data_IF_807173138867
#
_entry.id   IF_807173138867
#
_cell.length_a   1.000
_cell.length_b   1.000
_cell.length_c   1.000
_cell.angle_alpha   90.00
_cell.angle_beta   90.00
_cell.angle_gamma   90.00
#
_symmetry.space_group_name_H-M   'P 1'
#
loop_
_entity.id
_entity.type
_entity.pdbx_description
1 polymer ?
#
# COMPACT_ATOMS: atom_id res chain seq x y z
N UNK A 1 3.66 9.98 21.60
CA UNK A 1 2.44 11.19 20.73
C UNK A 1 1.19 10.00 20.01
N UNK A 2 0.16 10.44 20.48
CA UNK A 2 -1.05 9.85 19.96
C UNK A 2 -1.57 10.19 18.78
N UNK A 3 -1.21 9.59 17.50
CA UNK A 3 -1.75 9.88 16.05
C UNK A 3 -3.33 9.75 16.41
N UNK A 4 -4.18 11.08 16.40
CA UNK A 4 -5.81 11.20 16.66
C UNK A 4 -5.98 10.86 14.80
N UNK A 5 -5.54 10.67 13.80
CA UNK A 5 -5.97 10.19 12.27
C UNK A 5 -5.47 8.95 12.34
N UNK A 6 -4.45 7.87 13.03
CA UNK A 6 -4.35 6.84 12.77
C UNK A 6 -5.88 6.55 14.05
N UNK A 7 -5.76 6.71 14.91
CA UNK A 7 -7.07 5.98 16.19
C UNK A 7 -8.33 6.42 15.34
N UNK A 8 -8.97 7.57 14.43
CA UNK A 8 -9.58 7.51 13.78
C UNK A 8 -10.08 6.52 12.72
N UNK A 9 -8.78 6.26 11.67
CA UNK A 9 -9.23 5.33 10.93
C UNK A 9 -9.18 3.93 11.43
N UNK A 10 -8.85 3.61 12.76
CA UNK A 10 -8.90 2.09 13.23
C UNK A 10 -9.87 1.99 13.74
N UNK A 11 -10.77 2.67 14.33
CA UNK A 11 -12.35 2.96 14.64
C UNK A 11 -13.45 2.90 13.58
N UNK A 12 -12.99 3.67 12.60
CA UNK A 12 -13.70 3.25 11.08
C UNK A 12 -13.35 1.66 10.40
N UNK A 13 -12.03 1.10 10.63
CA UNK A 13 -12.29 -0.34 10.40
C UNK A 13 -12.38 -1.18 11.25
N UNK A 14 -12.81 -1.16 12.13
CA UNK A 14 -13.48 -1.92 13.38
C UNK A 14 -15.31 -2.06 12.65
N UNK A 15 -15.83 -0.88 12.65
CA UNK A 15 -17.31 -0.51 12.16
C UNK A 15 -17.13 -1.15 10.67
N UNK A 16 -16.58 -0.75 9.77
CA UNK A 16 -16.91 -1.32 8.58
C UNK A 16 -17.21 -2.94 8.50
N UNK A 17 -15.26 -3.24 9.11
CA UNK A 17 -15.00 -4.97 9.17
C UNK A 17 -16.42 -5.15 10.38
N UNK A 18 -17.60 -5.22 10.89
CA UNK A 18 -18.44 -5.52 11.87
C UNK A 18 -19.90 -5.37 10.78
N UNK A 19 -19.50 -4.63 9.66
CA UNK A 19 -20.43 -3.96 8.72
C UNK A 19 -20.47 -5.12 7.85
N UNK A 20 -19.40 -5.60 7.54
CA UNK A 20 -18.95 -6.37 6.22
C UNK A 20 -19.39 -7.83 6.59
N UNK A 21 -18.88 -8.39 7.64
CA UNK A 21 -19.25 -9.30 8.39
C UNK A 21 -20.77 -9.28 8.80
N UNK A 22 -21.46 -8.32 9.20
CA UNK A 22 -23.38 -8.72 9.65
C UNK A 22 -23.98 -8.82 8.47
N UNK A 23 -23.13 -8.05 6.80
CA UNK A 23 -24.07 -8.01 5.88
C UNK A 23 -25.33 -6.82 6.16
N UNK A 24 -24.51 -5.41 7.02
CA UNK A 24 -25.40 -4.53 7.51
C UNK A 24 -27.02 -5.20 8.28
N UNK A 25 -26.93 -6.45 8.93
CA UNK A 25 -27.89 -6.80 9.64
C UNK A 25 -27.76 -6.38 11.29
N UNK A 26 -29.00 -5.72 11.76
CA UNK A 26 -28.93 -5.63 12.85
C UNK A 26 -29.12 -6.47 13.83
N UNK A 27 -29.44 -8.13 13.71
CA UNK A 27 -29.33 -8.87 14.42
C UNK A 27 -28.04 -9.66 14.38
N UNK A 28 -27.11 -9.67 13.61
CA UNK A 28 -26.10 -10.71 13.79
C UNK A 28 -25.48 -9.88 14.87
N UNK A 29 -24.84 -11.23 15.66
CA UNK A 29 -24.27 -10.86 16.52
C UNK A 29 -22.76 -11.37 16.40
N UNK A 30 -21.24 -10.55 17.09
CA UNK A 30 -20.03 -10.83 17.18
C UNK A 30 -19.71 -10.38 18.70
N UNK A 31 -18.38 -11.72 18.37
CA UNK A 31 -17.47 -11.61 19.75
C UNK A 31 -16.45 -10.18 19.31
N UNK A 32 -16.67 -9.67 20.05
CA UNK A 32 -15.81 -8.20 19.93
C UNK A 32 -14.23 -8.57 19.76
N UNK A 33 -13.67 -9.34 20.76
CA UNK A 33 -12.49 -10.18 20.82
C UNK A 33 -11.60 -10.22 19.24
N UNK A 34 -12.83 -11.77 19.11
CA UNK A 34 -12.64 -12.45 17.91
C UNK A 34 -12.12 -11.19 16.68
N UNK A 35 -13.02 -9.79 15.95
CA UNK A 35 -13.45 -9.08 15.43
C UNK A 35 -11.88 -8.24 15.32
N UNK A 36 -11.67 -8.00 16.33
CA UNK A 36 -10.08 -7.17 17.11
C UNK A 36 -8.85 -8.18 16.44
N UNK A 37 -8.97 -9.43 16.89
CA UNK A 37 -7.66 -10.47 16.55
C UNK A 37 -7.58 -10.18 14.85
N UNK A 38 -8.92 -10.52 14.31
CA UNK A 38 -8.94 -11.06 13.15
C UNK A 38 -8.44 -9.37 12.06
N UNK A 39 -8.33 -8.29 12.61
CA UNK A 39 -8.51 -7.06 12.32
C UNK A 39 -6.82 -6.59 13.15
N UNK A 40 -6.15 -7.44 13.72
CA UNK A 40 -4.62 -7.60 14.18
C UNK A 40 -4.47 -6.57 15.17
N UNK A 41 -5.31 -6.10 16.16
CA UNK A 41 -5.83 -4.87 16.92
C UNK A 41 -5.20 -5.74 18.16
N UNK A 42 -4.44 -4.64 18.77
CA UNK A 42 -3.57 -5.50 20.02
C UNK A 42 -4.75 -4.92 21.30
N UNK A 43 -5.09 -5.55 22.32
CA UNK A 43 -6.28 -6.00 23.29
C UNK A 43 -6.57 -4.83 23.77
N UNK A 44 -5.75 -3.88 23.78
CA UNK A 44 -6.07 -2.13 24.50
C UNK A 44 -6.27 -1.27 23.45
N UNK A 45 -5.78 -1.38 22.27
CA UNK A 45 -6.45 -0.54 21.25
C UNK A 45 -7.68 -0.86 20.65
N UNK A 46 -8.06 -2.54 20.63
CA UNK A 46 -9.47 -2.80 20.43
C UNK A 46 -10.49 -2.61 21.73
N UNK A 47 -9.95 -2.27 22.48
CA UNK A 47 -11.02 -1.99 23.91
C UNK A 47 -11.08 -0.81 23.82
N UNK A 48 -10.27 0.47 23.67
CA UNK A 48 -10.46 1.65 22.98
C UNK A 48 -11.50 1.95 21.85
N UNK A 49 -11.42 1.10 20.98
CA UNK A 49 -11.82 1.56 19.65
C UNK A 49 -13.39 0.60 19.78
N UNK A 50 -13.45 -0.40 20.93
CA UNK A 50 -15.08 -0.74 21.13
C UNK A 50 -15.46 0.02 22.22
N UNK A 51 -14.99 0.97 22.62
CA UNK A 51 -15.76 1.87 23.92
C UNK A 51 -15.81 3.04 23.13
N UNK A 52 -15.20 3.92 22.70
CA UNK A 52 -15.65 4.66 21.45
C UNK A 52 -17.08 4.58 20.82
N UNK A 53 -16.64 3.11 19.85
CA UNK A 53 -17.83 3.12 19.04
C UNK A 53 -19.51 3.00 19.76
N UNK A 54 -19.05 2.87 21.03
CA UNK A 54 -20.35 2.04 21.52
C UNK A 54 -20.50 3.34 22.30
N UNK A 55 -20.12 4.63 22.96
CA UNK A 55 -20.23 5.82 23.15
C UNK A 55 -21.00 6.90 22.66
N UNK A 56 -20.76 6.45 20.85
CA UNK A 56 -21.10 7.01 19.83
C UNK A 56 -22.46 6.53 19.61
N UNK A 57 -22.89 5.14 20.03
CA UNK A 57 -23.86 4.10 20.05
C UNK A 57 -24.24 3.63 18.16
N UNK A 58 -22.64 3.97 17.64
CA UNK A 58 -22.59 3.14 16.06
C UNK A 58 -22.60 1.07 16.60
N UNK A 59 -22.31 1.14 17.47
CA UNK A 59 -22.56 -0.50 18.04
C UNK A 59 -23.22 -0.72 19.04
N UNK A 60 -23.86 -1.92 19.17
CA UNK A 60 -24.25 -1.99 20.58
C UNK A 60 -24.24 -3.21 21.21
N UNK A 61 -23.84 -3.09 22.72
CA UNK A 61 -23.32 -4.84 23.84
C UNK A 61 -24.87 -5.24 23.51
N UNK A 62 -24.88 -7.05 23.36
CA UNK A 62 -25.66 -7.94 23.32
C UNK A 62 -25.02 -9.15 24.29
N UNK A 63 -25.83 -9.33 25.06
CA UNK A 63 -25.97 -10.33 25.99
C UNK A 63 -24.82 -10.07 26.99
N UNK A 64 -24.30 -11.01 28.12
CA UNK A 64 -23.20 -11.37 28.63
C UNK A 64 -21.88 -12.40 27.90
N UNK A 65 -20.90 -11.63 27.90
CA UNK A 65 -19.85 -12.22 27.34
C UNK A 65 -18.93 -11.34 25.97
N UNK A 66 -19.07 -10.22 26.53
CA UNK A 66 -18.37 -9.46 25.41
C UNK A 66 -18.92 -9.11 23.70
N UNK A 67 -20.08 -9.68 23.67
CA UNK A 67 -20.59 -9.76 22.23
C UNK A 67 -21.29 -8.60 21.64
N UNK A 68 -21.18 -8.18 20.63
CA UNK A 68 -21.99 -6.58 20.22
C UNK A 68 -22.06 -6.85 18.80
N UNK A 69 -23.19 -5.87 18.27
CA UNK A 69 -24.12 -6.06 17.27
C UNK A 69 -24.13 -4.55 16.42
N UNK A 70 -24.34 -4.54 15.49
CA UNK A 70 -24.62 -2.78 14.84
C UNK A 70 -25.85 -2.59 15.47
N UNK A 71 -25.79 -0.80 15.47
CA UNK A 71 -26.63 -0.17 15.51
C UNK A 71 -27.04 0.24 14.12
N UNK A 72 -28.27 0.42 14.19
CA UNK A 72 -28.94 1.49 12.79
C UNK A 72 -28.07 2.52 12.30
N UNK A 73 -27.60 3.66 13.36
CA UNK A 73 -26.65 4.62 13.67
C UNK A 73 -25.40 4.19 12.55
N UNK A 74 -24.76 2.76 13.58
CA UNK A 74 -24.00 2.28 12.40
C UNK A 74 -23.77 2.04 11.23
N UNK A 75 -24.99 1.64 11.00
CA UNK A 75 -25.11 0.98 9.56
C UNK A 75 -25.13 2.18 8.81
N UNK A 76 -26.16 3.07 8.74
CA UNK A 76 -26.12 4.37 8.44
C UNK A 76 -24.43 5.03 8.50
N UNK A 77 -23.82 5.24 8.94
CA UNK A 77 -22.21 5.63 9.07
C UNK A 77 -22.22 5.00 8.09
N UNK A 78 -21.25 3.68 8.02
CA UNK A 78 -20.82 3.22 6.89
C UNK A 78 -21.46 3.33 5.67
N UNK A 79 -22.73 3.22 5.63
CA UNK A 79 -23.44 3.19 4.09
C UNK A 79 -23.08 5.16 3.39
N UNK A 80 -23.34 5.79 4.35
CA UNK A 80 -22.98 7.11 4.02
C UNK A 80 -21.61 7.18 3.41
N UNK A 81 -20.80 6.45 4.40
CA UNK A 81 -19.36 6.80 4.19
C UNK A 81 -18.76 5.84 2.97
N UNK A 82 -20.03 5.06 2.56
CA UNK A 82 -19.27 4.17 0.84
C UNK A 82 -19.92 5.01 0.21
N UNK A 83 -20.87 5.12 0.05
CA UNK A 83 -21.90 6.14 -0.39
C UNK A 83 -21.10 7.01 -1.27
N UNK A 84 -20.21 8.50 -0.53
CA UNK A 84 -19.67 9.37 -0.57
C UNK A 84 -18.12 9.48 0.03
N UNK A 85 -17.41 8.85 -0.71
CA UNK A 85 -15.88 8.33 0.16
C UNK A 85 -14.90 9.95 0.31
N UNK A 86 -15.45 10.56 -0.91
CA UNK A 86 -14.76 12.06 -0.88
C UNK A 86 -15.27 13.24 0.14
N UNK A 87 -16.38 12.74 1.43
CA UNK A 87 -16.97 13.65 2.36
C UNK A 87 -16.78 12.62 3.48
N UNK A 88 -17.07 13.74 4.27
CA UNK A 88 -16.32 13.31 5.87
C UNK A 88 -18.55 12.97 6.16
N UNK A 89 -18.46 11.66 7.38
CA UNK A 89 -19.13 11.04 7.85
C UNK A 89 -19.56 11.76 8.82
N UNK A 90 -20.59 11.85 9.99
CA UNK A 90 -20.82 12.66 11.48
C UNK A 90 -19.42 12.15 12.07
N UNK A 91 -18.64 10.97 12.25
CA UNK A 91 -17.69 10.46 13.29
C UNK A 91 -16.36 10.37 12.25
N UNK A 92 -16.51 9.74 11.34
CA UNK A 92 -15.40 9.55 10.60
C UNK A 92 -15.20 10.58 9.25
N UNK A 93 -13.57 10.76 8.98
CA UNK A 93 -12.96 11.66 7.94
C UNK A 93 -13.56 10.98 6.08
N UNK A 94 -13.10 11.65 5.61
CA UNK A 94 -13.64 11.31 4.01
C UNK A 94 -12.39 9.17 4.01
N UNK A 95 -12.82 8.71 3.36
CA UNK A 95 -12.77 7.34 3.01
C UNK A 95 -12.07 7.78 1.77
N UNK A 96 -10.91 8.52 1.75
CA UNK A 96 -9.86 8.15 0.30
C UNK A 96 -9.47 7.11 0.06
N UNK A 97 -10.36 6.35 -0.87
CA UNK A 97 -9.67 5.26 -1.35
C UNK A 97 -9.21 5.55 -2.71
N UNK A 98 -7.52 5.22 -2.57
CA UNK A 98 -6.68 5.17 -3.51
C UNK A 98 -7.03 3.81 -4.51
N UNK A 99 -7.68 3.87 -5.68
CA UNK A 99 -7.84 2.68 -6.80
C UNK A 99 -6.49 3.10 -7.67
N UNK A 100 -5.66 1.98 -6.64
CA UNK A 100 -4.49 1.65 -7.53
C UNK A 100 -4.66 0.59 -8.90
N UNK A 101 -4.60 1.48 -9.77
CA UNK A 101 -4.54 1.04 -11.06
C UNK A 101 -3.42 0.23 -11.20
N UNK A 102 -3.20 -1.45 -11.13
CA UNK A 102 -1.92 -1.73 -11.09
C UNK A 102 -2.07 -2.90 -12.54
N UNK A 103 -1.22 -2.20 -13.82
CA UNK A 103 -1.60 -2.83 -14.95
C UNK A 103 -0.18 -3.45 -15.05
N UNK A 104 -0.25 -4.83 -14.39
CA UNK A 104 0.67 -6.28 -14.49
C UNK A 104 -0.13 -7.12 -13.69
N UNK A 105 -0.39 -8.24 -14.86
CA UNK A 105 -0.38 -9.34 -14.53
C UNK A 105 0.22 -9.86 -13.54
N UNK A 106 -0.75 -10.29 -12.10
CA UNK A 106 -0.73 -11.16 -11.11
C UNK A 106 -0.49 -10.92 -9.57
N UNK A 107 -1.32 -9.51 -9.86
CA UNK A 107 -1.78 -9.57 -8.51
C UNK A 107 -3.14 -9.83 -7.74
N UNK A 108 -2.94 -10.95 -7.12
CA UNK A 108 -4.60 -11.36 -6.33
C UNK A 108 -4.34 -9.97 -5.35
N UNK A 109 -5.46 -8.89 -5.10
CA UNK A 109 -5.66 -8.14 -4.25
C UNK A 109 -6.43 -8.92 -2.93
N UNK A 110 -5.54 -9.38 -1.75
CA UNK A 110 -6.12 -9.71 -0.70
C UNK A 110 -6.57 -7.94 0.03
N UNK A 111 -7.80 -8.18 0.15
CA UNK A 111 -8.69 -7.50 0.86
C UNK A 111 -8.61 -8.02 2.13
N UNK A 112 -7.80 -7.93 3.06
CA UNK A 112 -8.08 -8.80 4.51
C UNK A 112 -6.87 -7.70 5.48
N UNK A 113 -7.41 -7.41 6.61
CA UNK A 113 -6.65 -7.00 7.50
C UNK A 113 -5.46 -6.57 7.71
N UNK A 114 -4.86 -5.15 7.42
CA UNK A 114 -3.76 -4.24 8.49
C UNK A 114 -3.70 -3.02 7.70
N UNK A 115 -4.03 -1.93 7.84
CA UNK A 115 -3.61 -0.97 7.61
C UNK A 115 -2.05 -0.18 8.19
N UNK A 116 -1.46 -0.97 8.42
CA UNK A 116 0.20 -0.93 7.93
C UNK A 116 0.15 -0.71 6.53
N UNK A 117 0.53 0.60 6.09
CA UNK A 117 1.03 0.05 4.87
C UNK A 117 2.74 -0.23 4.88
N UNK A 118 2.75 -0.92 5.18
CA UNK A 118 4.04 -1.79 4.64
C UNK A 118 3.75 -1.14 2.90
N UNK A 119 4.16 -0.06 2.75
CA UNK A 119 4.70 0.44 1.31
C UNK A 119 6.15 -0.52 0.90
N UNK A 120 5.65 -1.65 1.21
CA UNK A 120 6.76 -2.63 0.03
C UNK A 120 6.38 -2.23 -1.20
N UNK A 121 7.13 -1.39 -1.67
CA UNK A 121 7.40 -0.74 -2.64
C UNK A 121 7.77 -2.33 -3.24
N UNK A 122 6.88 -2.93 -4.21
CA UNK A 122 7.17 -3.98 -5.10
C UNK A 122 7.67 -3.91 -6.09
N UNK A 123 8.75 -3.25 -6.22
CA UNK A 123 9.74 -3.05 -7.18
C UNK A 123 9.37 -4.04 -8.43
N UNK A 124 8.79 -3.90 -9.29
CA UNK A 124 9.01 -4.88 -10.18
C UNK A 124 10.62 -5.33 -10.89
N UNK A 125 10.79 -6.10 -9.96
CA UNK A 125 12.19 -6.43 -9.86
C UNK A 125 12.48 -7.22 -11.12
N UNK A 126 11.48 -7.75 -11.53
CA UNK A 126 11.54 -8.35 -12.83
C UNK A 126 11.39 -7.22 -14.04
N UNK A 127 10.66 -6.81 -13.99
CA UNK A 127 10.76 -5.42 -14.83
C UNK A 127 11.82 -4.65 -15.05
N UNK A 128 12.83 -4.36 -13.66
CA UNK A 128 13.57 -3.41 -13.55
C UNK A 128 15.12 -4.67 -13.79
N UNK A 129 15.10 -5.92 -13.86
CA UNK A 129 16.20 -6.62 -14.48
C UNK A 129 15.96 -6.67 -15.37
N UNK A 130 14.84 -7.38 -16.37
CA UNK A 130 14.83 -7.29 -17.73
C UNK A 130 15.49 -5.82 -18.34
N UNK A 131 14.90 -5.07 -18.24
CA UNK A 131 15.52 -3.39 -18.77
C UNK A 131 16.72 -3.14 -18.48
N UNK A 132 17.53 -3.48 -17.59
CA UNK A 132 18.56 -3.52 -17.08
C UNK A 132 19.41 -4.65 -18.07
N UNK A 133 18.83 -5.66 -18.71
CA UNK A 133 19.54 -6.67 -19.23
C UNK A 133 19.62 -5.79 -20.70
N UNK A 134 18.33 -5.38 -21.32
CA UNK A 134 17.78 -4.79 -22.52
C UNK A 134 19.33 -3.76 -22.44
N UNK A 135 19.29 -2.74 -21.58
CA UNK A 135 20.49 -2.03 -21.72
C UNK A 135 21.84 -2.91 -22.16
N UNK A 136 22.23 -4.00 -21.54
CA UNK A 136 23.83 -4.67 -21.14
C UNK A 136 24.15 -5.17 -22.14
N UNK A 137 22.66 -5.14 -23.24
CA UNK A 137 22.64 -6.33 -24.17
C UNK A 137 23.13 -5.63 -25.78
N UNK A 138 22.50 -4.25 -25.30
CA UNK A 138 22.85 -2.98 -26.28
C UNK A 138 24.17 -2.32 -26.14
N UNK A 139 24.89 -2.10 -24.91
CA UNK A 139 25.94 -1.84 -24.30
C UNK A 139 27.05 -3.01 -24.97
N UNK A 140 26.87 -4.13 -25.09
CA UNK A 140 27.72 -5.44 -25.73
C UNK A 140 27.92 -5.18 -27.11
N UNK A 141 26.39 -4.59 -27.54
CA UNK A 141 26.67 -4.85 -29.18
C UNK A 141 27.29 -3.19 -30.20
N UNK A 142 26.96 -2.74 -28.79
CA UNK A 142 27.38 -1.36 -29.75
C UNK A 142 28.92 -0.80 -29.79
N UNK A 143 29.61 -1.26 -30.61
CA UNK A 143 31.01 -0.66 -30.90
C UNK A 143 31.63 0.50 -30.79
N UNK A 144 30.85 1.11 -31.06
CA UNK A 144 31.19 3.04 -31.03
C UNK A 144 31.45 3.50 -29.62
N UNK A 145 30.69 2.89 -28.79
CA UNK A 145 31.06 3.48 -27.20
C UNK A 145 32.46 3.80 -26.93
N UNK A 146 32.80 4.42 -26.51
CA UNK A 146 33.87 4.58 -25.57
C UNK A 146 34.21 3.70 -24.37
N UNK A 147 35.46 2.88 -24.53
CA UNK A 147 35.41 1.54 -23.63
C UNK A 147 35.27 1.89 -22.19
N UNK A 148 35.93 3.00 -21.40
CA UNK A 148 35.83 3.94 -20.21
C UNK A 148 34.62 3.84 -19.90
N UNK A 149 33.29 4.77 -20.86
CA UNK A 149 31.78 5.21 -20.48
C UNK A 149 31.13 3.58 -20.40
N UNK A 150 31.85 2.16 -21.80
CA UNK A 150 30.74 1.18 -21.35
C UNK A 150 30.85 0.96 -19.89
N UNK A 151 32.22 0.48 -19.89
CA UNK A 151 32.94 0.29 -18.57
C UNK A 151 31.91 0.73 -16.97
N UNK A 152 31.89 1.97 -17.31
CA UNK A 152 31.15 2.71 -16.07
C UNK A 152 29.45 2.50 -16.07
N UNK A 153 29.20 2.37 -17.60
CA UNK A 153 27.34 1.85 -17.52
C UNK A 153 27.32 0.60 -16.74
N UNK A 154 28.11 0.00 -17.60
CA UNK A 154 27.94 -1.59 -16.67
C UNK A 154 28.12 -2.04 -15.52
N UNK A 155 29.04 -1.20 -14.81
CA UNK A 155 29.57 -1.21 -13.22
C UNK A 155 28.22 -0.57 -12.72
N UNK A 156 27.81 0.60 -12.90
CA UNK A 156 26.63 1.55 -12.30
C UNK A 156 24.79 0.13 -12.88
N UNK A 157 24.88 -0.23 -14.19
CA UNK A 157 23.73 -1.11 -13.98
C UNK A 157 23.96 -2.26 -12.93
N UNK A 158 24.88 -3.06 -13.05
CA UNK A 158 25.51 -3.80 -11.56
C UNK A 158 25.29 -3.34 -10.51
N UNK A 159 25.84 -2.30 -9.86
CA UNK A 159 25.67 -1.60 -8.52
C UNK A 159 23.89 -1.57 -8.65
N UNK A 160 23.47 -1.44 -9.58
CA UNK A 160 21.90 -0.60 -9.41
C UNK A 160 21.02 -2.23 -9.06
N UNK A 161 21.10 -3.44 -9.69
CA UNK A 161 20.93 -4.74 -9.83
C UNK A 161 20.85 -5.09 -8.21
N UNK A 162 22.20 -4.85 -7.39
CA UNK A 162 22.51 -5.53 -6.61
C UNK A 162 21.62 -4.76 -5.68
N UNK A 163 21.56 -3.45 -5.78
CA UNK A 163 20.52 -2.61 -4.48
C UNK A 163 19.07 -2.68 -4.69
N UNK A 164 18.54 -3.21 -5.60
CA UNK A 164 17.36 -3.70 -6.06
C UNK A 164 17.12 -5.16 -5.16
N UNK A 165 18.01 -5.75 -5.15
CA UNK A 165 18.24 -7.28 -4.46
C UNK A 165 18.18 -6.76 -3.16
N UNK A 166 18.88 -6.01 -2.68
CA UNK A 166 18.80 -5.55 -0.86
C UNK A 166 17.99 -4.91 -0.55
N UNK A 167 16.74 -4.44 -1.20
CA UNK A 167 15.69 -4.23 -0.80
C UNK A 167 15.18 -2.13 -1.18
N UNK A 168 15.89 -2.06 -3.13
CA UNK A 168 15.78 -0.83 -3.79
C UNK A 168 16.96 -0.28 -3.89
N UNK A 169 17.14 0.42 -5.25
CA UNK A 169 18.22 1.34 -5.58
C UNK A 169 17.93 2.52 -4.69
N UNK A 170 19.38 2.89 -4.66
CA UNK A 170 19.47 4.10 -4.30
C UNK A 170 19.73 5.64 -4.76
N UNK A 171 19.10 6.26 -4.80
CA UNK A 171 19.08 7.79 -5.07
C UNK A 171 20.43 8.10 -6.06
N UNK A 172 21.59 7.71 -5.20
CA UNK A 172 22.88 8.10 -6.00
C UNK A 172 23.02 7.29 -7.22
N UNK A 173 22.95 6.11 -7.18
CA UNK A 173 22.96 4.68 -8.19
C UNK A 173 22.12 5.61 -9.11
N UNK A 174 21.14 6.05 -8.79
CA UNK A 174 20.12 6.15 -10.12
C UNK A 174 20.37 7.42 -10.75
N UNK A 175 20.99 8.40 -9.39
CA UNK A 175 21.62 9.66 -10.53
C UNK A 175 22.81 9.75 -10.69
N UNK A 176 23.32 8.89 -11.19
CA UNK A 176 24.75 8.29 -11.57
C UNK A 176 24.68 7.90 -13.16
N UNK A 177 23.09 6.61 -12.78
CA UNK A 177 23.14 5.81 -13.92
C UNK A 177 22.07 6.80 -15.16
N UNK A 178 21.51 8.13 -14.37
CA UNK A 178 20.80 8.83 -15.48
C UNK A 178 22.18 9.95 -16.73
N UNK A 179 23.35 10.28 -15.60
CA UNK A 179 23.73 10.75 -15.96
C UNK A 179 24.96 10.30 -16.76
N UNK A 180 25.80 9.33 -16.62
CA UNK A 180 26.24 8.41 -17.79
C UNK A 180 25.60 8.29 -18.85
N UNK A 181 24.42 7.23 -18.66
CA UNK A 181 23.54 6.38 -19.50
C UNK A 181 22.98 7.29 -20.07
N UNK A 182 22.22 8.39 -19.56
CA UNK A 182 21.61 9.33 -20.81
C UNK A 182 22.64 9.88 -21.93
N UNK A 183 23.89 9.80 -21.90
CA UNK A 183 24.40 10.84 -22.19
C UNK A 183 25.18 9.29 -23.76
N UNK A 184 24.84 8.27 -23.27
CA UNK A 184 24.97 7.49 -24.48
C UNK A 184 23.95 7.12 -25.23
N UNK A 185 23.87 7.71 -26.70
CA UNK A 185 22.79 7.69 -27.46
C UNK A 185 22.42 6.66 -28.03
N UNK A 186 22.58 5.18 -27.85
CA UNK A 186 22.30 3.93 -28.37
C UNK A 186 21.60 3.32 -26.90
N UNK A 187 21.55 3.83 -25.21
CA UNK A 187 20.80 3.58 -24.44
C UNK A 187 20.39 4.81 -23.80
N UNK A 188 20.28 5.97 -24.34
CA UNK A 188 19.71 7.06 -23.32
C UNK A 188 18.36 7.28 -23.07
N UNK A 189 17.43 6.44 -24.23
CA UNK A 189 15.96 6.62 -24.24
C UNK A 189 15.70 5.04 -22.89
N UNK A 190 16.14 4.06 -23.36
CA UNK A 190 16.35 3.02 -22.33
C UNK A 190 16.84 3.05 -20.99
N UNK A 191 17.98 4.23 -20.57
CA UNK A 191 17.71 4.56 -19.15
C UNK A 191 16.82 5.78 -18.83
N UNK A 192 16.07 6.48 -19.39
CA UNK A 192 15.08 7.23 -18.83
C UNK A 192 13.71 6.42 -18.25
N UNK A 193 13.52 5.04 -19.78
CA UNK A 193 11.79 4.10 -19.64
C UNK A 193 12.52 3.33 -18.17
N UNK A 194 14.21 3.08 -17.38
CA UNK A 194 14.17 2.62 -16.64
C UNK A 194 14.28 3.44 -15.23
N UNK A 195 14.29 4.64 -15.32
CA UNK A 195 14.04 6.12 -14.69
C UNK A 195 13.09 5.68 -13.95
N UNK A 196 12.33 5.65 -15.19
CA UNK A 196 10.30 5.97 -14.81
C UNK A 196 9.96 4.67 -14.50
N UNK A 197 10.39 3.45 -14.76
CA UNK A 197 10.15 1.94 -13.83
C UNK A 197 10.53 2.00 -11.95
N UNK A 198 11.76 2.95 -11.86
CA UNK A 198 11.98 3.39 -10.93
C UNK A 198 11.13 4.14 -9.52
N UNK A 199 10.50 5.34 -10.72
CA UNK A 199 9.96 6.08 -9.94
C UNK A 199 8.38 6.60 -10.12
N UNK A 200 8.02 5.38 -11.14
CA UNK A 200 6.01 5.19 -11.07
C UNK A 200 5.48 4.08 -10.69
N UNK A 201 6.60 3.31 -9.53
CA UNK A 201 6.22 3.06 -8.64
C UNK A 201 6.27 3.38 -7.40
#
# INVERSE_FOLDING_TARGET
MIDISQIKKDRFRYLNYLYEQAGGSLNAVYDMEELGNELGFEYNLMRNVVDYLMNEGLIEPHGLGGTIRLSHKGVKEVEQANESPDEATEHFGPIITYNIHSSGEGNIVNMGNNNVFNLSQTFDRSAIKAQTQKIKDVLGDDIFIDEDKRNEALALLTLLLAEVQAGGPSKDTIGLLLRTGSNIPSIGSLVLSLFLLIYTL
#
